data_IF_151542325280
#
_entry.id   IF_151542325280
#
_cell.length_a   1.000
_cell.length_b   1.000
_cell.length_c   1.000
_cell.angle_alpha   90.00
_cell.angle_beta   90.00
_cell.angle_gamma   90.00
#
_symmetry.space_group_name_H-M   'P 1'
#
loop_
_entity.id
_entity.type
_entity.pdbx_description
1 polymer ?
#
# COMPACT_ATOMS: atom_id res chain seq x y z
N UNK A 1 -18.48 -10.11 -6.52
CA UNK A 1 -17.33 -10.92 -6.02
C UNK A 1 -17.08 -9.78 -5.11
N UNK A 2 -16.79 -10.36 -3.84
CA UNK A 2 -16.05 -9.29 -2.47
C UNK A 2 -14.64 -8.95 -2.84
N UNK A 3 -14.22 -8.05 -2.42
CA UNK A 3 -13.07 -7.52 -2.34
C UNK A 3 -12.37 -6.75 -1.33
N UNK A 4 -11.01 -7.01 -1.14
CA UNK A 4 -10.67 -6.72 0.34
C UNK A 4 -9.56 -5.75 -0.49
N UNK A 5 -9.42 -4.52 0.41
CA UNK A 5 -8.51 -3.81 0.29
C UNK A 5 -7.77 -3.14 1.24
N UNK A 6 -6.12 -3.82 1.77
CA UNK A 6 -5.36 -3.20 2.67
C UNK A 6 -5.38 -1.74 2.24
N UNK A 7 -5.13 -0.66 3.81
CA UNK A 7 -4.78 0.73 3.75
C UNK A 7 -3.96 1.00 4.81
N UNK A 8 -2.89 1.35 4.52
CA UNK A 8 -2.13 1.98 5.58
C UNK A 8 -1.97 3.28 5.84
N UNK A 9 -2.20 3.79 7.38
CA UNK A 9 -1.41 5.01 7.87
C UNK A 9 -0.50 5.48 7.70
N UNK A 10 0.12 6.56 7.09
CA UNK A 10 1.55 6.99 6.94
C UNK A 10 1.34 8.92 7.17
N UNK A 11 3.07 9.15 7.64
CA UNK A 11 2.88 10.55 7.49
C UNK A 11 2.37 10.72 6.02
N UNK A 12 1.71 11.98 5.92
CA UNK A 12 1.57 12.99 4.95
C UNK A 12 2.44 13.17 3.86
N UNK A 13 2.86 12.94 2.91
CA UNK A 13 3.58 13.11 1.54
C UNK A 13 4.16 14.33 1.41
N UNK A 14 3.51 15.37 1.96
CA UNK A 14 3.85 17.19 1.83
C UNK A 14 4.19 17.30 3.24
N UNK A 15 4.39 16.20 4.32
CA UNK A 15 5.22 16.60 5.11
C UNK A 15 6.81 16.86 5.51
N UNK A 16 7.66 17.31 5.53
CA UNK A 16 8.99 17.44 5.81
C UNK A 16 9.59 16.65 6.95
N UNK A 17 9.53 15.34 7.33
CA UNK A 17 10.46 14.59 8.24
C UNK A 17 10.98 14.97 8.97
N UNK A 18 11.46 14.28 10.04
CA UNK A 18 12.79 14.79 11.10
C UNK A 18 12.88 13.38 11.60
N UNK A 19 14.33 13.44 12.08
CA UNK A 19 15.33 12.54 12.79
C UNK A 19 15.15 13.00 13.59
N UNK A 20 14.42 12.18 15.40
CA UNK A 20 14.45 12.40 16.65
C UNK A 20 15.75 12.80 17.00
N UNK A 21 16.29 13.28 18.08
CA UNK A 21 17.57 13.61 18.67
C UNK A 21 18.67 12.67 18.91
N UNK A 22 17.76 11.73 18.97
CA UNK A 22 18.72 10.09 20.26
C UNK A 22 18.99 8.92 19.08
N UNK A 23 18.15 9.47 17.53
CA UNK A 23 18.94 8.92 16.36
C UNK A 23 17.58 7.15 16.41
N UNK A 24 16.25 7.74 17.55
CA UNK A 24 15.93 6.20 17.24
C UNK A 24 14.67 6.06 16.24
N UNK A 25 14.62 6.94 15.48
CA UNK A 25 13.42 6.56 14.30
C UNK A 25 13.01 8.26 14.02
N UNK A 26 11.56 8.09 13.23
CA UNK A 26 11.64 9.46 12.15
C UNK A 26 10.39 10.14 13.72
N UNK A 27 10.89 11.39 13.84
CA UNK A 27 9.68 12.10 14.92
C UNK A 27 8.41 12.22 14.04
N UNK A 28 7.30 11.73 14.81
CA UNK A 28 6.18 11.43 14.55
C UNK A 28 4.91 12.51 15.21
N UNK A 29 5.72 13.34 15.98
CA UNK A 29 4.93 14.18 17.01
C UNK A 29 4.16 15.35 16.42
N UNK A 30 2.96 15.21 16.10
CA UNK A 30 2.07 16.27 15.67
C UNK A 30 2.41 16.68 14.14
N UNK A 31 2.27 15.24 13.55
CA UNK A 31 2.68 15.44 12.17
C UNK A 31 1.52 14.86 11.80
N UNK A 32 0.73 15.51 10.41
CA UNK A 32 -0.01 15.20 9.66
C UNK A 32 0.22 13.93 9.09
N UNK A 33 -0.87 12.88 9.19
CA UNK A 33 -1.07 11.54 8.62
C UNK A 33 -2.11 11.73 8.13
N UNK A 34 -1.79 10.50 6.91
CA UNK A 34 -2.88 10.19 5.67
C UNK A 34 -3.12 8.78 5.32
N UNK A 35 -4.27 8.78 4.38
CA UNK A 35 -3.46 7.23 3.95
C UNK A 35 -2.15 7.08 3.03
N UNK A 36 -1.84 6.18 2.67
CA UNK A 36 -1.10 6.25 2.07
C UNK A 36 -1.27 5.79 0.28
N UNK A 37 -0.47 6.35 -0.64
CA UNK A 37 -1.07 7.48 -1.64
C UNK A 37 -1.48 5.71 -2.64
N UNK A 38 -0.55 5.20 -2.84
CA UNK A 38 -0.57 3.48 -2.98
C UNK A 38 -2.15 2.65 -3.01
N UNK A 39 -2.17 3.25 -1.66
CA UNK A 39 -3.75 2.62 -1.10
C UNK A 39 -4.74 2.96 -1.56
N UNK A 40 -4.64 4.34 -1.98
CA UNK A 40 -5.45 5.33 -2.34
C UNK A 40 -5.93 4.99 -3.27
N UNK A 41 -5.35 4.76 -4.68
CA UNK A 41 -5.37 3.87 -6.43
C UNK A 41 -6.02 2.67 -5.32
N UNK A 42 -5.50 2.05 -4.66
CA UNK A 42 -6.18 0.30 -4.53
C UNK A 42 -7.76 0.55 -4.10
N UNK A 43 -7.56 1.61 -3.38
CA UNK A 43 -9.12 1.73 -2.98
C UNK A 43 -10.35 2.46 -3.76
N UNK A 44 -9.76 3.29 -4.87
CA UNK A 44 -10.35 3.58 -6.01
C UNK A 44 -10.47 2.52 -6.93
N UNK A 45 -9.36 1.53 -7.29
CA UNK A 45 -10.03 0.84 -8.44
C UNK A 45 -11.22 -0.42 -7.72
N UNK A 46 -11.27 -0.25 -6.44
CA UNK A 46 -11.86 -1.61 -5.79
C UNK A 46 -13.71 -1.10 -6.42
N UNK A 47 -13.64 -0.15 -5.96
CA UNK A 47 -14.85 1.25 -6.07
C UNK A 47 -15.08 1.37 -7.31
N UNK A 48 -14.23 1.46 -8.51
CA UNK A 48 -14.49 1.04 -9.87
C UNK A 48 -15.36 -0.13 -10.48
N UNK A 49 -14.60 -1.23 -10.18
CA UNK A 49 -14.62 -2.87 -10.29
C UNK A 49 -16.19 -2.78 -9.71
N UNK A 50 -16.82 -2.19 -8.49
CA UNK A 50 -18.01 -2.24 -7.85
C UNK A 50 -19.16 -1.55 -8.91
N UNK A 51 -18.55 0.02 -9.44
CA UNK A 51 -19.50 0.25 -10.06
C UNK A 51 -19.81 -0.01 -11.81
N UNK A 52 -18.59 -0.65 -11.75
CA UNK A 52 -18.57 -1.99 -13.21
C UNK A 52 -19.25 -3.00 -12.94
N UNK A 53 -20.09 -2.86 -11.85
CA UNK A 53 -21.01 -4.40 -11.42
C UNK A 53 -20.14 -6.02 -11.03
N UNK A 54 -18.96 -5.36 -11.57
CA UNK A 54 -17.53 -6.63 -11.02
C UNK A 54 -17.98 -6.99 -9.54
N UNK A 55 -17.67 -6.41 -8.48
CA UNK A 55 -17.43 -6.26 -7.13
C UNK A 55 -19.09 -6.16 -6.82
N UNK A 56 -19.42 -6.89 -5.93
CA UNK A 56 -20.36 -6.95 -5.01
C UNK A 56 -20.59 -5.72 -3.55
N UNK A 57 -19.13 -5.79 -3.10
CA UNK A 57 -18.74 -5.08 -1.85
C UNK A 57 -17.49 -5.38 -1.79
N UNK A 58 -16.97 -4.24 -1.17
CA UNK A 58 -15.85 -3.87 -0.93
C UNK A 58 -15.50 -3.39 0.34
N UNK A 59 -14.50 -4.18 1.05
CA UNK A 59 -14.29 -4.34 2.54
C UNK A 59 -12.62 -3.90 2.77
N UNK A 60 -12.44 -2.15 3.74
CA UNK A 60 -11.25 -1.77 3.43
C UNK A 60 -10.58 -2.32 5.07
N UNK A 61 -9.14 -2.75 5.04
CA UNK A 61 -8.80 -3.11 6.39
C UNK A 61 -7.55 -2.68 6.40
N UNK A 62 -6.91 -2.09 7.69
CA UNK A 62 -5.89 -1.07 8.06
C UNK A 62 -5.55 -2.08 9.08
N UNK A 63 -4.03 -2.65 9.26
CA UNK A 63 -3.47 -3.04 10.94
C UNK A 63 -2.79 -2.02 11.41
N UNK A 64 -3.04 -1.66 12.99
CA UNK A 64 -2.17 -0.58 13.58
C UNK A 64 -2.85 -0.25 14.46
N UNK A 65 -2.14 1.13 15.24
CA UNK A 65 -2.59 1.49 16.13
C UNK A 65 -4.48 2.06 16.14
N UNK A 66 -5.04 2.34 17.18
CA UNK A 66 -6.56 3.08 17.24
C UNK A 66 -6.49 4.02 16.45
N UNK A 67 -5.63 4.83 16.00
CA UNK A 67 -5.73 6.16 15.22
C UNK A 67 -6.29 5.83 13.01
N UNK A 68 -5.45 4.61 13.23
CA UNK A 68 -5.59 4.29 11.98
C UNK A 68 -7.26 3.79 11.30
N UNK A 69 -8.12 3.83 12.46
CA UNK A 69 -9.78 4.00 11.92
C UNK A 69 -9.95 5.38 11.04
N UNK A 70 -9.07 6.64 11.03
CA UNK A 70 -9.25 7.56 10.35
C UNK A 70 -8.72 7.46 8.90
N UNK A 71 -7.56 6.28 8.75
CA UNK A 71 -7.75 5.96 7.64
C UNK A 71 -8.37 4.91 6.94
N UNK A 72 -9.42 4.05 7.75
CA UNK A 72 -10.21 3.17 7.21
C UNK A 72 -11.38 4.44 7.26
N UNK A 73 -11.60 5.58 7.97
CA UNK A 73 -13.17 6.18 7.28
C UNK A 73 -12.58 6.61 6.39
N UNK A 74 -11.61 7.30 5.75
CA UNK A 74 -11.21 8.03 4.48
C UNK A 74 -11.10 6.89 3.40
N UNK A 75 -10.89 5.22 3.01
CA UNK A 75 -11.05 4.56 2.51
C UNK A 75 -12.54 4.63 2.26
N UNK A 76 -13.97 4.37 3.58
CA UNK A 76 -15.26 4.46 3.03
C UNK A 76 -15.92 5.57 2.86
N UNK A 77 -15.29 7.05 2.85
CA UNK A 77 -15.56 8.02 1.91
C UNK A 77 -15.37 7.76 0.56
N UNK A 78 -14.13 7.78 0.10
CA UNK A 78 -14.36 7.25 -1.10
C UNK A 78 -14.90 6.06 -2.00
N UNK A 79 -15.14 5.06 -1.09
CA UNK A 79 -16.29 4.39 -1.43
C UNK A 79 -16.51 2.79 -0.93
N UNK A 80 -15.28 2.38 -0.19
CA UNK A 80 -15.36 1.14 0.51
C UNK A 80 -16.87 1.17 1.31
N UNK A 81 -17.33 -0.39 1.61
CA UNK A 81 -18.52 -0.56 2.14
C UNK A 81 -18.23 -0.04 3.65
N UNK A 82 -17.65 -1.33 4.25
CA UNK A 82 -17.17 -1.33 6.02
C UNK A 82 -15.43 -1.32 5.88
N UNK A 83 -15.12 -1.39 7.19
CA UNK A 83 -13.64 -1.47 7.63
C UNK A 83 -13.82 -2.23 8.29
N UNK A 84 -12.24 -2.81 8.77
CA UNK A 84 -11.70 -3.87 9.75
C UNK A 84 -10.42 -3.46 9.88
N UNK A 85 -10.34 -2.58 11.12
CA UNK A 85 -9.38 -2.67 12.11
C UNK A 85 -8.47 -3.72 12.99
N UNK A 86 -7.09 -4.38 12.15
CA UNK A 86 -6.24 -5.00 12.85
C UNK A 86 -5.89 -4.43 13.76
N UNK A 87 -5.81 -3.97 15.43
CA UNK A 87 -5.73 -3.10 16.62
C UNK A 87 -4.82 -3.60 17.03
N UNK A 88 -3.23 -3.04 17.20
CA UNK A 88 -2.33 -3.28 17.36
C UNK A 88 -1.36 -1.72 18.14
N UNK A 89 -0.88 -2.06 19.09
CA UNK A 89 0.22 -1.18 19.81
C UNK A 89 1.32 -1.16 19.28
N UNK A 90 1.69 -2.51 18.80
CA UNK A 90 3.33 -2.78 18.66
C UNK A 90 3.58 -2.76 17.60
N UNK A 91 4.62 -2.88 17.09
CA UNK A 91 5.42 -2.10 15.67
C UNK A 91 5.10 -2.99 14.69
N UNK A 92 4.84 -3.05 13.86
CA UNK A 92 4.26 -4.04 12.80
C UNK A 92 4.67 -4.16 11.32
N UNK A 93 5.94 -5.23 11.46
CA UNK A 93 7.00 -5.09 10.69
C UNK A 93 5.91 -6.42 9.10
N UNK A 94 6.25 -5.93 8.01
CA UNK A 94 5.45 -6.32 6.80
C UNK A 94 5.04 -7.84 6.83
N UNK A 95 6.47 -8.66 6.90
CA UNK A 95 5.49 -10.14 7.20
C UNK A 95 4.59 -10.52 8.28
N UNK A 96 4.80 -9.45 9.89
CA UNK A 96 3.47 -9.67 10.57
C UNK A 96 1.98 -9.18 10.09
N UNK A 97 2.27 -8.09 9.23
CA UNK A 97 0.87 -7.44 8.24
C UNK A 97 0.53 -9.06 7.55
N UNK A 98 1.40 -8.87 6.73
CA UNK A 98 1.05 -9.81 5.66
C UNK A 98 0.14 -11.75 6.45
N UNK A 99 0.63 -11.77 7.64
CA UNK A 99 0.29 -13.02 8.25
C UNK A 99 -1.38 -12.04 8.71
N UNK A 100 -1.50 -11.00 9.35
CA UNK A 100 -2.83 -10.80 10.14
C UNK A 100 -3.98 -10.67 8.56
N UNK A 101 -3.06 -9.86 7.27
CA UNK A 101 -4.00 -9.93 6.25
C UNK A 101 -4.55 -11.19 5.70
N UNK A 102 -3.85 -12.37 5.97
CA UNK A 102 -3.78 -13.51 5.56
C UNK A 102 -5.12 -14.36 6.29
N UNK A 103 -5.26 -14.08 7.48
CA UNK A 103 -6.29 -14.43 8.67
C UNK A 103 -7.23 -13.56 8.48
N UNK A 104 -7.44 -12.47 7.64
CA UNK A 104 -8.64 -11.72 7.50
C UNK A 104 -8.90 -12.05 6.48
N UNK A 105 -8.27 -12.37 5.34
CA UNK A 105 -8.39 -12.73 4.20
C UNK A 105 -9.06 -14.77 4.34
N UNK A 106 -8.90 -15.31 5.17
CA UNK A 106 -9.40 -16.65 5.78
C UNK A 106 -10.44 -16.23 6.36
N UNK A 107 -11.03 -15.52 7.00
CA UNK A 107 -12.43 -14.85 7.45
C UNK A 107 -13.25 -14.44 6.36
N UNK A 108 -12.88 -13.11 5.72
CA UNK A 108 -14.04 -12.73 4.60
C UNK A 108 -13.42 -13.63 3.08
N UNK A 109 -12.59 -14.29 2.99
CA UNK A 109 -12.89 -15.24 1.39
C UNK A 109 -13.21 -13.81 0.71
N UNK A 110 -12.39 -12.90 0.34
CA UNK A 110 -12.51 -12.41 -0.74
C UNK A 110 -12.20 -13.12 -1.80
N UNK A 111 -12.99 -12.64 -3.16
CA UNK A 111 -12.11 -13.22 -4.51
C UNK A 111 -11.16 -12.49 -5.12
N UNK A 112 -10.87 -11.07 -4.65
CA UNK A 112 -9.73 -10.18 -4.78
C UNK A 112 -9.20 -9.23 -3.89
N UNK A 113 -7.79 -9.29 -3.65
CA UNK A 113 -7.56 -9.02 -2.94
C UNK A 113 -6.42 -7.36 -3.29
N UNK A 114 -6.82 -6.08 -2.91
CA UNK A 114 -5.80 -5.61 -3.29
C UNK A 114 -5.06 -4.43 -2.63
N UNK A 115 -3.72 -4.43 -2.92
CA UNK A 115 -2.87 -3.40 -2.36
C UNK A 115 -2.38 -2.01 -2.95
N UNK A 116 -1.86 -1.07 -2.31
CA UNK A 116 -0.57 -0.56 -2.91
C UNK A 116 0.64 -1.21 -2.94
N UNK A 117 1.12 -1.25 -3.85
CA UNK A 117 2.72 -1.63 -4.61
C UNK A 117 3.46 -1.36 -2.84
N UNK A 118 3.38 -0.51 -2.41
CA UNK A 118 4.59 0.17 -1.22
C UNK A 118 3.65 0.86 -0.33
N UNK A 119 4.50 0.87 0.52
CA UNK A 119 4.16 2.41 1.62
C UNK A 119 5.39 3.14 1.46
N UNK A 120 4.67 4.66 1.77
CA UNK A 120 5.63 5.67 1.40
C UNK A 120 6.37 6.31 1.68
N UNK A 121 6.36 5.41 3.80
CA UNK A 121 6.99 5.49 4.68
C UNK A 121 8.12 4.45 4.82
N UNK A 122 8.24 3.44 4.34
CA UNK A 122 9.61 2.94 4.36
C UNK A 122 9.92 1.82 3.48
N UNK A 123 9.10 1.84 2.16
CA UNK A 123 9.12 1.73 0.32
C UNK A 123 9.62 0.51 0.49
N UNK A 124 9.33 -0.72 1.39
CA UNK A 124 9.41 -2.17 1.13
C UNK A 124 9.12 -2.90 0.36
N UNK A 125 8.00 -2.83 -0.03
CA UNK A 125 7.38 -3.50 -1.37
C UNK A 125 7.41 -4.63 -1.35
N UNK A 126 6.51 -5.04 -0.46
CA UNK A 126 6.86 -6.53 -0.12
C UNK A 126 5.34 -7.41 0.53
N UNK A 127 4.92 -6.57 1.42
CA UNK A 127 3.80 -6.94 2.05
C UNK A 127 3.01 -7.54 1.27
N UNK A 128 2.16 -7.29 -0.32
CA UNK A 128 1.28 -7.96 -0.91
C UNK A 128 1.85 -9.08 -1.58
N UNK A 129 3.23 -9.52 -1.84
CA UNK A 129 4.04 -10.61 -2.21
C UNK A 129 3.95 -11.69 -1.15
N UNK A 130 4.03 -11.06 0.04
CA UNK A 130 4.04 -12.62 1.07
C UNK A 130 2.51 -12.81 1.35
N UNK A 131 1.65 -11.43 1.05
CA UNK A 131 0.56 -12.08 1.33
C UNK A 131 0.10 -13.12 0.38
N UNK A 132 0.56 -12.78 -1.24
CA UNK A 132 -0.54 -13.87 -2.23
C UNK A 132 1.07 -15.30 -1.49
N UNK A 133 1.79 -15.14 -1.07
CA UNK A 133 3.09 -16.32 -0.73
C UNK A 133 1.78 -17.21 0.53
N UNK A 134 1.87 -16.48 1.61
CA UNK A 134 0.86 -17.54 2.98
C UNK A 134 -0.62 -17.70 2.43
N UNK A 135 -0.90 -16.84 1.84
CA UNK A 135 -2.09 -17.20 1.36
C UNK A 135 -2.78 -18.37 -0.15
N UNK A 136 -1.41 -18.98 -0.89
CA UNK A 136 -1.23 -20.29 -1.88
C UNK A 136 -2.27 -18.68 -3.13
N UNK A 137 -1.98 -17.64 -2.86
CA UNK A 137 -3.25 -16.67 -4.26
C UNK A 137 -2.17 -16.78 -5.66
N UNK A 138 -2.69 -16.58 -6.92
CA UNK A 138 -2.42 -16.00 -7.71
C UNK A 138 -2.14 -14.49 -7.34
N UNK A 139 -0.94 -14.09 -7.72
CA UNK A 139 -0.36 -12.44 -7.52
C UNK A 139 0.24 -11.74 -8.61
N UNK A 140 -0.29 -10.49 -9.01
CA UNK A 140 0.30 -9.86 -9.72
C UNK A 140 0.70 -8.46 -9.41
N UNK A 141 1.54 -7.99 -9.59
CA UNK A 141 2.51 -6.94 -9.04
C UNK A 141 2.16 -5.44 -10.01
N UNK A 142 2.70 -4.61 -9.34
CA UNK A 142 2.79 -2.86 -10.27
C UNK A 142 1.86 -2.72 -11.45
N UNK A 143 0.26 -3.15 -11.12
CA UNK A 143 -0.96 -2.70 -11.65
C UNK A 143 -1.19 -1.60 -11.85
N UNK A 144 -1.39 -1.31 -13.76
CA UNK A 144 -1.54 -0.11 -14.15
C UNK A 144 -2.75 -0.18 -15.25
N UNK A 145 -3.42 -1.70 -15.11
CA UNK A 145 -4.97 -2.14 -15.58
C UNK A 145 -5.44 -3.32 -14.67
N UNK A 146 -6.24 -3.37 -14.66
CA UNK A 146 -7.18 -4.39 -14.02
C UNK A 146 -8.90 -4.26 -14.80
N UNK A 147 -8.87 -5.37 -15.01
CA UNK A 147 -9.92 -6.07 -15.84
C UNK A 147 -10.79 -7.21 -15.38
N UNK A 148 -11.67 -7.55 -15.05
CA UNK A 148 -12.23 -8.90 -14.43
C UNK A 148 -13.33 -9.42 -15.71
N UNK A 149 -12.91 -10.58 -15.95
CA UNK A 149 -13.38 -11.39 -16.87
C UNK A 149 -13.88 -13.05 -16.80
N UNK A 150 -15.05 -13.22 -16.85
CA UNK A 150 -14.91 -15.08 -16.54
C UNK A 150 -14.27 -15.90 -15.39
N UNK A 151 -14.28 -15.21 -14.40
CA UNK A 151 -13.50 -15.52 -13.39
C UNK A 151 -11.99 -15.42 -13.12
N UNK A 152 -11.64 -14.89 -14.01
CA UNK A 152 -9.90 -14.04 -14.10
C UNK A 152 -9.91 -12.56 -13.75
N UNK A 153 -8.56 -12.42 -13.32
CA UNK A 153 -8.10 -10.73 -13.28
C UNK A 153 -7.35 -10.90 -14.21
N UNK A 154 -7.58 -9.79 -15.34
CA UNK A 154 -6.60 -9.99 -16.23
C UNK A 154 -5.88 -8.22 -16.29
N UNK A 155 -4.64 -8.52 -15.65
CA UNK A 155 -3.57 -7.63 -15.19
C UNK A 155 -2.32 -6.82 -16.21
N UNK A 156 -2.55 -5.66 -16.52
CA UNK A 156 -1.40 -5.13 -17.21
C UNK A 156 -0.73 -4.86 -15.98
N UNK A 157 0.75 -4.74 -15.96
CA UNK A 157 1.62 -4.52 -14.90
C UNK A 157 3.03 -3.54 -15.68
N UNK A 158 3.56 -3.04 -14.64
CA UNK A 158 4.88 -2.36 -15.19
C UNK A 158 5.79 -3.00 -15.11
N UNK A 159 6.76 -3.16 -15.52
CA UNK A 159 8.20 -4.26 -15.67
C UNK A 159 9.54 -2.80 -15.94
N UNK A 160 10.66 -3.57 -16.29
CA UNK A 160 11.71 -2.60 -16.44
C UNK A 160 11.85 -2.36 -17.93
N UNK A 161 11.71 -3.70 -18.86
CA UNK A 161 11.22 -3.57 -20.19
C UNK A 161 10.09 -2.94 -20.83
N UNK A 162 8.87 -2.51 -20.44
CA UNK A 162 7.80 -2.36 -20.73
C UNK A 162 6.73 -3.07 -19.75
N UNK A 163 5.52 -2.94 -20.52
CA UNK A 163 4.46 -3.60 -19.57
C UNK A 163 4.09 -5.26 -20.33
N UNK A 164 4.07 -5.94 -19.13
CA UNK A 164 3.21 -7.37 -18.79
C UNK A 164 1.93 -7.54 -18.57
N UNK A 165 1.10 -8.54 -19.36
CA UNK A 165 -0.20 -8.59 -18.94
C UNK A 165 -0.26 -9.97 -18.61
N UNK A 166 -1.02 -10.16 -17.68
CA UNK A 166 -1.11 -11.47 -16.94
C UNK A 166 -2.77 -11.53 -16.73
N UNK A 167 -2.57 -13.39 -16.84
CA UNK A 167 -4.47 -13.61 -16.48
C UNK A 167 -4.24 -14.59 -15.54
N UNK A 168 -4.93 -13.79 -14.43
CA UNK A 168 -4.87 -14.89 -12.87
C UNK A 168 -5.85 -15.27 -13.13
N UNK A 169 -6.56 -16.93 -12.49
CA UNK A 169 -7.79 -17.18 -11.83
C UNK A 169 -7.63 -16.55 -10.09
N UNK A 170 -9.09 -16.16 -10.22
CA UNK A 170 -9.50 -15.78 -9.06
C UNK A 170 -9.38 -16.94 -7.85
N UNK A 171 -9.35 -17.08 -6.40
CA UNK A 171 -8.68 -15.33 -6.07
C UNK A 171 -7.54 -15.04 -6.47
N UNK A 172 -7.50 -13.85 -6.41
CA UNK A 172 -6.01 -13.41 -6.53
C UNK A 172 -5.74 -11.79 -5.84
N UNK A 173 -4.42 -11.98 -5.82
CA UNK A 173 -3.81 -10.65 -4.81
C UNK A 173 -3.14 -9.58 -6.06
N UNK A 174 -3.48 -8.59 -6.11
CA UNK A 174 -2.95 -7.18 -6.81
C UNK A 174 -2.01 -6.17 -6.22
N UNK A 175 -1.30 -5.76 -6.63
CA UNK A 175 -0.37 -4.37 -5.99
C UNK A 175 -0.61 -3.54 -7.24
N UNK A 176 -0.90 -2.35 -6.55
CA UNK A 176 -0.84 -0.85 -7.42
C UNK A 176 -0.34 -0.50 -7.79
N UNK A 177 0.18 0.25 -8.76
CA UNK A 177 1.21 1.30 -9.23
C UNK A 177 0.14 2.19 -9.64
N UNK A 178 1.05 3.59 -9.37
CA UNK A 178 0.49 4.82 -9.68
C UNK A 178 -0.36 5.04 -11.14
N UNK A 179 0.09 4.71 -11.99
CA UNK A 179 -0.66 4.88 -13.45
C UNK A 179 -2.11 3.86 -13.64
N UNK A 180 -2.38 3.29 -12.28
CA UNK A 180 -3.55 2.77 -12.15
C UNK A 180 -4.57 3.22 -12.90
N UNK A 181 -4.79 4.41 -11.73
CA UNK A 181 -5.98 5.42 -11.99
C UNK A 181 -5.63 6.65 -10.97
N UNK A 182 -6.54 7.47 -11.49
CA UNK A 182 -6.38 8.75 -10.57
C UNK A 182 -7.50 8.59 -9.39
N UNK A 183 -7.39 8.69 -7.46
CA UNK A 183 -8.23 8.48 -7.07
C UNK A 183 -9.37 9.92 -7.15
N UNK A 184 -10.62 9.55 -6.87
CA UNK A 184 -11.44 10.41 -6.59
C UNK A 184 -11.26 11.42 -5.28
N UNK A 185 -11.53 12.76 -5.39
CA UNK A 185 -11.72 13.20 -3.74
C UNK A 185 -13.43 12.69 -2.99
N UNK A 186 -13.10 12.35 -2.04
CA UNK A 186 -14.39 12.21 -0.81
C UNK A 186 -14.72 13.71 -0.75
N UNK A 187 -16.04 13.43 -1.32
CA UNK A 187 -16.93 14.68 -0.94
C UNK A 187 -17.60 15.13 0.28
N UNK A 188 -18.00 15.97 0.72
CA UNK A 188 -18.39 16.63 2.31
C UNK A 188 -19.40 15.11 2.65
N UNK A 189 -20.85 15.18 1.98
CA UNK A 189 -21.48 14.24 1.63
C UNK A 189 -20.95 12.89 2.25
N UNK A 190 -20.09 12.11 1.54
CA UNK A 190 -19.42 10.89 1.21
C UNK A 190 -18.72 10.74 2.73
N UNK A 191 -18.27 11.70 3.64
CA UNK A 191 -16.76 11.63 4.56
C UNK A 191 -17.94 11.77 5.78
N UNK A 192 -19.18 12.18 5.44
CA UNK A 192 -20.37 12.31 6.97
C UNK A 192 -20.90 10.77 6.81
N UNK A 193 -21.49 10.30 5.54
CA UNK A 193 -22.26 8.86 5.65
C UNK A 193 -20.91 7.77 6.06
N UNK A 194 -19.40 8.22 5.94
CA UNK A 194 -18.08 7.29 5.92
C UNK A 194 -18.01 7.03 7.70
N UNK A 195 -18.64 7.86 8.37
CA UNK A 195 -18.75 8.39 9.71
C UNK A 195 -19.82 7.18 10.48
N UNK A 196 -20.72 6.73 9.63
CA UNK A 196 -21.56 5.63 10.01
C UNK A 196 -21.95 3.99 9.32
N UNK A 197 -21.09 4.24 8.65
CA UNK A 197 -20.00 2.77 7.98
C UNK A 197 -19.95 2.21 9.15
N UNK A 198 -20.20 0.93 9.26
CA UNK A 198 -19.55 -0.43 9.96
C UNK A 198 -18.30 -0.71 9.78
N UNK A 199 -17.83 -0.56 10.88
CA UNK A 199 -16.22 -0.40 11.21
C UNK A 199 -15.74 -1.61 12.33
N UNK A 200 -15.41 -2.81 11.94
CA UNK A 200 -15.34 -3.55 12.76
C UNK A 200 -13.81 -3.80 13.45
N UNK A 201 -13.44 -3.70 14.56
CA UNK A 201 -12.04 -3.94 15.50
C UNK A 201 -11.77 -5.28 16.07
N UNK A 202 -10.78 -6.22 15.64
CA UNK A 202 -10.35 -7.25 15.85
C UNK A 202 -8.58 -7.02 16.45
N UNK A 203 -7.82 -8.11 16.86
CA UNK A 203 -6.86 -7.86 18.00
C UNK A 203 -5.63 -8.96 17.39
N UNK A 204 -4.68 -8.55 17.10
CA UNK A 204 -3.32 -9.91 16.56
C UNK A 204 -4.12 -11.36 17.15
N UNK A 205 -4.04 -11.46 18.64
CA UNK A 205 -4.40 -12.04 19.08
C UNK A 205 -5.56 -12.91 19.38
N UNK A 206 -6.63 -12.30 18.83
CA UNK A 206 -8.12 -12.87 18.55
C UNK A 206 -8.14 -13.49 16.88
N UNK A 207 -7.01 -13.15 16.22
CA UNK A 207 -7.00 -14.15 15.23
C UNK A 207 -5.53 -14.73 15.01
N UNK A 208 -5.28 -14.94 16.37
CA UNK A 208 -4.14 -16.57 16.61
C UNK A 208 -2.79 -15.92 15.76
N UNK A 209 -2.35 -14.66 15.51
CA UNK A 209 -0.86 -14.40 14.72
C UNK A 209 -0.20 -13.52 15.91
N UNK A 210 1.10 -13.75 15.56
CA UNK A 210 2.39 -13.50 16.56
C UNK A 210 2.80 -12.28 15.71
N UNK A 211 2.76 -11.27 16.26
CA UNK A 211 3.26 -10.37 15.61
C UNK A 211 4.22 -9.47 16.29
N UNK A 212 5.28 -10.42 16.73
CA UNK A 212 6.17 -10.02 17.54
C UNK A 212 7.96 -9.67 16.58
N UNK A 213 8.25 -7.99 16.86
CA UNK A 213 9.31 -7.55 15.97
C UNK A 213 10.31 -8.54 15.63
N UNK A 214 10.98 -8.69 14.63
CA UNK A 214 11.98 -9.82 14.21
C UNK A 214 13.36 -8.84 14.12
N UNK A 215 13.05 -7.38 13.51
CA UNK A 215 13.69 -6.46 13.20
C UNK A 215 13.79 -5.50 14.00
N UNK A 216 15.06 -5.04 14.48
CA UNK A 216 15.33 -3.91 15.19
C UNK A 216 15.99 -2.87 14.27
N UNK A 217 15.29 -1.26 14.67
CA UNK A 217 16.58 -0.26 13.96
C UNK A 217 17.07 -0.33 14.99
N UNK A 218 18.47 -0.12 14.24
CA UNK A 218 19.72 0.53 15.34
C UNK A 218 20.26 1.79 15.12
N UNK A 219 19.84 2.64 14.20
CA UNK A 219 19.79 3.95 13.92
C UNK A 219 19.33 4.54 12.81
N UNK A 220 18.51 5.73 12.92
CA UNK A 220 18.10 6.62 11.60
C UNK A 220 18.96 7.56 11.70
N UNK A 221 19.15 8.29 10.31
CA UNK A 221 19.92 9.29 10.35
C UNK A 221 19.14 10.13 8.79
N UNK A 222 19.36 11.22 8.95
CA UNK A 222 19.10 11.87 7.73
C UNK A 222 19.86 11.64 6.33
N UNK A 223 19.57 11.70 4.83
CA UNK A 223 20.41 11.48 3.88
C UNK A 223 21.47 12.97 3.69
N UNK A 224 22.83 11.92 3.38
CA UNK A 224 23.87 13.05 3.21
C UNK A 224 23.46 13.86 2.28
N UNK A 225 23.67 15.38 2.62
CA UNK A 225 23.65 16.13 1.59
C UNK A 225 24.23 16.20 0.27
N UNK A 226 23.68 15.99 -0.68
CA UNK A 226 24.12 16.28 -1.96
C UNK A 226 24.90 17.16 -2.61
N UNK A 227 25.90 17.40 -3.00
CA UNK A 227 26.74 18.19 -3.63
C UNK A 227 26.30 18.73 -4.66
N UNK A 228 26.43 20.09 -5.38
CA UNK A 228 26.23 20.31 -7.19
C UNK A 228 26.99 19.37 -7.77
N UNK A 229 25.93 19.38 -9.06
CA UNK A 229 26.65 18.52 -9.99
C UNK A 229 27.89 19.35 -10.55
N UNK A 230 28.87 18.89 -11.83
CA UNK A 230 29.46 19.54 -12.25
C UNK A 230 28.72 19.62 -13.85
N UNK A 231 28.58 20.48 -14.20
CA UNK A 231 28.42 21.10 -15.68
C UNK A 231 29.40 20.66 -16.59
N UNK A 232 28.86 20.44 -17.89
CA UNK A 232 30.46 19.73 -18.44
C UNK A 232 30.22 20.66 -19.77
N UNK A 233 31.07 21.17 -20.95
CA UNK A 233 30.62 22.05 -21.96
C UNK A 233 29.55 21.09 -23.18
N UNK A 234 30.01 19.55 -23.37
CA UNK A 234 29.97 18.88 -24.12
C UNK A 234 29.27 17.51 -23.38
N UNK A 235 28.40 16.76 -25.24
CA UNK A 235 27.72 15.40 -24.62
C UNK A 235 29.50 14.37 -24.87
N UNK A 236 30.53 14.61 -25.17
CA UNK A 236 31.77 14.04 -25.64
C UNK A 236 32.10 13.88 -23.53
N UNK A 237 32.44 14.75 -23.48
CA UNK A 237 32.73 15.08 -22.16
C UNK A 237 32.11 14.78 -20.85
N UNK A 238 30.73 14.48 -21.01
CA UNK A 238 29.62 13.78 -20.11
C UNK A 238 30.35 12.60 -19.97
N UNK A 239 30.17 11.53 -21.58
CA UNK A 239 30.31 10.50 -21.52
C UNK A 239 31.70 10.00 -21.08
N UNK A 240 32.56 10.39 -21.34
CA UNK A 240 34.15 10.41 -20.97
C UNK A 240 34.28 10.49 -19.17
N UNK A 241 33.28 11.36 -18.94
CA UNK A 241 32.97 11.25 -17.01
C UNK A 241 32.36 10.03 -16.29
N UNK A 242 31.22 10.22 -17.35
CA UNK A 242 30.21 8.73 -16.86
C UNK A 242 31.11 7.27 -17.04
N UNK A 243 31.98 7.44 -17.59
CA UNK A 243 32.52 5.95 -18.21
C UNK A 243 34.10 5.64 -17.36
N UNK A 244 34.84 6.91 -16.61
CA UNK A 244 36.42 6.88 -16.87
C UNK A 244 35.91 7.00 -15.38
N UNK A 245 35.10 8.39 -15.07
CA UNK A 245 35.10 8.65 -13.34
C UNK A 245 34.43 8.32 -12.45
N UNK A 246 32.91 7.69 -12.73
CA UNK A 246 31.35 7.59 -12.30
C UNK A 246 31.14 5.81 -12.36
N UNK A 247 32.25 5.24 -13.35
CA UNK A 247 32.45 4.03 -14.01
C UNK A 247 30.61 3.34 -13.70
N UNK A 248 29.94 4.31 -14.32
CA UNK A 248 28.22 4.15 -14.70
C UNK A 248 27.59 3.33 -15.85
N UNK A 249 28.77 3.63 -17.06
CA UNK A 249 28.49 2.72 -18.41
C UNK A 249 29.83 2.30 -18.95
#
# INVERSE_FOLDING_TARGET
>A
MKVLVAVKRVVDFNVKVRVKPDGSGVDLSNVKMSINPFDEIAVEEAVRLREKGAASEVVAVSCGVAACQETLRTAMAIGADRGILVQSDEELQPLAVARLLKAIIDKEQPQLVILGKQAIDNDCNQTGQMVAALAGLAQSTFASKVEIADGHAVVTREIDGGLETLKLALPAVITTDLRLNEPRYATLPNIMKAKKKPLDTVTPQELGVDVTPRLKTLKTVEPAGRSAGVKVPDVATLVAKLKNEAKVI
#
